data_IF_450802323441
#
_entry.id   IF_450802323441
#
_cell.length_a   1.000
_cell.length_b   1.000
_cell.length_c   1.000
_cell.angle_alpha   90.00
_cell.angle_beta   90.00
_cell.angle_gamma   90.00
#
_symmetry.space_group_name_H-M   'P 1'
#
loop_
_entity.id
_entity.type
_entity.pdbx_description
1 polymer ?
#
# COMPACT_ATOMS: atom_id res chain seq x y z
N UNK A 1 9.49 -45.48 24.73
CA UNK A 1 8.54 -45.62 24.83
C UNK A 1 8.65 -44.04 24.58
N UNK A 2 9.32 -43.28 24.99
CA UNK A 2 9.90 -42.21 25.18
C UNK A 2 9.98 -41.32 23.57
N UNK A 3 11.03 -41.73 22.98
CA UNK A 3 11.15 -41.41 21.66
C UNK A 3 10.06 -41.08 21.05
N UNK A 4 8.64 -42.01 20.73
CA UNK A 4 7.67 -41.65 19.84
C UNK A 4 7.06 -40.93 20.22
N UNK A 5 6.53 -40.49 21.62
CA UNK A 5 6.14 -39.32 22.26
C UNK A 5 6.79 -38.05 21.89
N UNK A 6 7.68 -38.05 21.85
CA UNK A 6 8.49 -36.36 21.44
C UNK A 6 8.20 -36.35 19.76
N UNK A 7 8.30 -37.64 19.20
CA UNK A 7 8.34 -37.24 17.55
C UNK A 7 6.76 -36.60 17.25
N UNK A 8 5.85 -37.37 17.97
CA UNK A 8 4.52 -36.99 18.08
C UNK A 8 4.31 -35.87 18.54
N UNK A 9 4.74 -35.00 19.34
CA UNK A 9 4.62 -33.94 20.21
C UNK A 9 5.15 -32.92 18.70
N UNK A 10 6.57 -33.26 18.53
CA UNK A 10 7.08 -32.06 17.45
C UNK A 10 6.64 -32.02 16.53
N UNK A 11 5.74 -33.10 15.55
CA UNK A 11 4.66 -32.87 14.39
C UNK A 11 3.48 -32.46 15.24
N UNK A 12 2.89 -32.33 16.11
CA UNK A 12 1.84 -31.82 16.83
C UNK A 12 2.02 -29.90 16.38
N UNK A 13 3.48 -29.73 17.07
CA UNK A 13 4.07 -28.41 17.43
C UNK A 13 4.14 -27.87 16.05
N UNK A 14 4.80 -28.20 14.68
CA UNK A 14 4.77 -28.65 13.60
C UNK A 14 3.06 -28.34 12.59
N UNK A 15 2.38 -28.74 13.23
CA UNK A 15 1.04 -28.64 12.66
C UNK A 15 0.24 -27.58 13.05
N UNK A 16 0.61 -27.35 14.25
CA UNK A 16 -0.27 -26.10 15.43
C UNK A 16 0.67 -24.53 14.39
N UNK A 17 2.24 -24.68 14.02
CA UNK A 17 2.58 -23.92 13.35
C UNK A 17 1.74 -23.42 12.05
N UNK A 18 0.18 -23.74 11.67
CA UNK A 18 0.24 -22.73 10.98
C UNK A 18 0.45 -21.30 10.44
N UNK A 19 1.16 -21.33 9.29
CA UNK A 19 1.47 -20.06 8.99
C UNK A 19 0.27 -19.13 9.02
N UNK A 20 0.17 -17.83 10.25
CA UNK A 20 -1.21 -17.04 10.21
C UNK A 20 -0.32 -16.46 8.46
N UNK A 21 -1.23 -16.93 7.68
CA UNK A 21 -1.96 -16.23 6.58
C UNK A 21 -2.35 -14.52 7.36
N UNK A 22 -1.85 -13.39 7.96
CA UNK A 22 -2.35 -12.85 8.14
C UNK A 22 -3.42 -12.14 6.95
N UNK A 23 -4.39 -12.39 7.16
CA UNK A 23 -5.36 -12.14 6.01
C UNK A 23 -5.54 -10.70 6.70
N UNK A 24 -5.06 -9.83 6.22
CA UNK A 24 -4.81 -8.46 6.09
C UNK A 24 -5.89 -8.20 5.51
N UNK A 25 -7.17 -8.25 6.20
CA UNK A 25 -8.94 -8.10 5.87
C UNK A 25 -8.45 -6.66 5.14
N UNK A 26 -8.94 -6.26 3.51
CA UNK A 26 -9.18 -5.02 3.21
C UNK A 26 -10.35 -4.47 3.93
N UNK A 27 -9.66 -3.38 4.59
CA UNK A 27 -10.71 -2.07 5.30
C UNK A 27 -10.72 -1.26 3.83
N UNK A 28 -11.57 -0.97 3.05
CA UNK A 28 -11.82 -0.26 2.24
C UNK A 28 -11.20 1.22 2.95
N UNK A 29 -10.84 2.32 2.46
CA UNK A 29 -10.52 3.66 2.72
C UNK A 29 -11.85 4.12 3.11
N UNK A 30 -12.01 4.21 4.28
CA UNK A 30 -13.70 4.71 4.63
C UNK A 30 -14.14 5.82 3.99
N UNK A 31 -13.18 6.74 3.13
CA UNK A 31 -13.02 8.00 2.36
C UNK A 31 -12.89 7.73 0.75
N UNK A 32 -13.13 7.18 -0.09
CA UNK A 32 -12.82 7.13 -1.82
C UNK A 32 -13.71 8.37 -1.76
N UNK A 33 -13.05 9.41 -1.74
CA UNK A 33 -14.17 10.86 -1.81
C UNK A 33 -14.06 11.10 -3.54
N UNK A 34 -15.10 10.45 -4.12
CA UNK A 34 -15.52 10.54 -5.53
C UNK A 34 -15.37 11.91 -6.32
N UNK A 35 -14.14 12.60 -7.07
CA UNK A 35 -14.08 13.63 -7.72
C UNK A 35 -15.04 13.64 -8.34
N UNK A 36 -15.58 15.06 -8.80
CA UNK A 36 -16.57 15.38 -9.61
C UNK A 36 -15.65 16.73 -9.93
N UNK A 37 -15.87 16.41 -11.86
CA UNK A 37 -14.88 16.83 -12.87
C UNK A 37 -15.50 18.59 -13.04
N UNK A 38 -14.49 19.25 -12.28
CA UNK A 38 -14.47 20.26 -12.72
C UNK A 38 -15.46 21.31 -11.36
N UNK A 39 -15.51 20.47 -10.45
CA UNK A 39 -16.18 21.65 -9.13
C UNK A 39 -15.18 21.07 -7.98
N UNK A 40 -14.62 20.24 -8.12
CA UNK A 40 -13.42 19.61 -6.64
C UNK A 40 -12.18 21.26 -7.06
N UNK A 41 -12.10 21.41 -5.36
CA UNK A 41 -10.77 22.61 -5.53
C UNK A 41 -9.48 21.77 -5.64
N UNK A 42 -8.63 22.48 -6.15
CA UNK A 42 -7.47 21.91 -6.00
C UNK A 42 -6.36 21.20 -4.95
N UNK A 43 -7.01 21.66 -4.15
CA UNK A 43 -6.35 21.04 -2.62
C UNK A 43 -7.22 19.58 -2.40
N UNK A 44 -8.60 19.40 -2.74
CA UNK A 44 -9.53 18.19 -2.92
C UNK A 44 -9.01 17.37 -3.88
N UNK A 45 -8.50 17.68 -4.96
CA UNK A 45 -7.36 16.66 -6.35
C UNK A 45 -6.58 16.28 -5.68
N UNK A 46 -5.55 17.56 -5.13
CA UNK A 46 -4.53 16.94 -4.18
C UNK A 46 -4.77 15.74 -3.48
N UNK A 47 -5.56 16.12 -2.03
CA UNK A 47 -6.09 15.18 -1.37
C UNK A 47 -6.32 13.36 -2.32
N UNK A 48 -7.04 13.73 -2.95
CA UNK A 48 -7.41 12.38 -3.34
C UNK A 48 -6.31 11.59 -4.36
N UNK A 49 -5.74 12.21 -4.58
CA UNK A 49 -3.91 11.60 -5.02
C UNK A 49 -3.46 11.01 -4.28
N UNK A 50 -3.08 11.38 -2.66
CA UNK A 50 -2.39 11.49 -1.83
C UNK A 50 -2.84 9.69 -1.13
N UNK A 51 -4.00 9.71 -1.38
CA UNK A 51 -4.88 9.08 -0.74
C UNK A 51 -4.66 7.58 -2.01
N UNK A 52 -4.96 7.83 -3.40
CA UNK A 52 -4.66 7.04 -3.99
C UNK A 52 -2.83 6.42 -4.26
N UNK A 53 -2.33 7.05 -4.27
CA UNK A 53 -0.45 6.78 -3.94
C UNK A 53 -0.75 5.67 -2.35
N UNK A 54 -1.27 6.48 -1.36
CA UNK A 54 -1.36 5.50 -0.34
C UNK A 54 -1.85 4.09 -0.29
N UNK A 55 -2.78 4.27 -1.18
CA UNK A 55 -3.27 2.67 -1.36
C UNK A 55 -2.75 1.64 -2.43
N UNK A 56 -2.04 2.30 -3.53
CA UNK A 56 -1.37 1.29 -4.10
C UNK A 56 0.24 1.52 -3.65
N UNK A 57 0.57 1.76 -2.83
CA UNK A 57 1.48 1.32 -1.66
C UNK A 57 1.12 0.21 -0.59
N UNK A 58 0.35 0.52 -0.37
CA UNK A 58 -0.17 -0.79 0.61
C UNK A 58 -0.54 -1.86 -0.24
N UNK A 59 -1.29 -1.66 -1.40
CA UNK A 59 -1.32 -2.99 -2.29
C UNK A 59 0.06 -3.64 -2.54
N UNK A 60 0.96 -2.70 -2.82
CA UNK A 60 2.18 -3.20 -3.38
C UNK A 60 2.97 -3.81 -2.37
N UNK A 61 2.80 -3.70 -1.03
CA UNK A 61 3.52 -4.16 0.34
C UNK A 61 2.86 -5.54 0.61
N UNK A 62 1.10 -5.75 0.26
CA UNK A 62 0.59 -6.79 0.72
C UNK A 62 0.79 -7.66 -0.71
N UNK A 63 1.03 -7.63 -1.99
CA UNK A 63 1.39 -8.34 -2.93
C UNK A 63 3.12 -9.10 -2.76
N UNK A 64 3.11 -9.46 -4.28
CA UNK A 64 4.45 -9.72 -4.96
C UNK A 64 4.70 -10.03 -6.58
N UNK A 65 5.43 -10.18 -6.70
CA UNK A 65 6.14 -10.04 -8.28
C UNK A 65 5.35 -9.19 -9.16
N UNK A 66 4.93 -9.78 -10.38
CA UNK A 66 4.04 -8.25 -11.24
C UNK A 66 2.83 -7.75 -10.34
N UNK A 67 1.92 -7.93 -9.61
CA UNK A 67 1.14 -7.29 -8.73
C UNK A 67 1.65 -6.37 -8.05
N UNK A 68 2.83 -6.56 -7.03
CA UNK A 68 3.88 -5.55 -6.48
C UNK A 68 3.94 -4.74 -7.47
N UNK A 69 5.00 -5.10 -8.56
CA UNK A 69 5.10 -4.27 -9.32
C UNK A 69 4.49 -3.05 -10.02
N UNK A 70 2.83 -4.12 -10.53
CA UNK A 70 1.90 -3.05 -11.03
C UNK A 70 1.41 -1.89 -10.22
N UNK A 71 1.36 -2.04 -8.68
CA UNK A 71 0.85 -1.06 -7.96
C UNK A 71 2.21 0.06 -7.67
N UNK A 72 3.15 -0.53 -7.80
CA UNK A 72 4.15 0.61 -7.23
C UNK A 72 4.71 1.16 -8.15
N UNK A 73 4.50 1.16 -9.47
CA UNK A 73 4.46 1.89 -10.78
C UNK A 73 3.47 2.86 -10.70
N UNK A 74 2.07 2.07 -10.82
CA UNK A 74 0.62 3.11 -10.76
C UNK A 74 1.01 4.00 -9.38
N UNK A 75 1.89 3.94 -7.96
CA UNK A 75 1.96 4.85 -7.01
C UNK A 75 3.06 5.74 -7.46
N UNK A 76 4.09 5.15 -8.46
CA UNK A 76 4.99 6.17 -8.88
C UNK A 76 4.45 7.64 -9.92
N UNK A 77 3.53 7.13 -10.83
CA UNK A 77 3.01 7.60 -12.05
C UNK A 77 1.79 8.88 -11.21
N UNK A 78 0.97 8.17 -10.06
CA UNK A 78 0.09 9.08 -9.21
C UNK A 78 1.21 9.99 -8.66
N UNK A 79 2.28 9.91 -8.36
CA UNK A 79 2.87 10.63 -7.47
C UNK A 79 3.78 12.02 -8.38
N UNK A 80 4.58 11.52 -9.61
CA UNK A 80 5.04 12.00 -10.34
C UNK A 80 3.50 13.10 -11.11
N UNK A 81 2.64 12.88 -11.20
CA UNK A 81 1.72 13.75 -11.73
C UNK A 81 1.25 14.92 -10.90
N UNK A 82 0.88 14.57 -9.55
CA UNK A 82 1.11 15.30 -8.12
C UNK A 82 1.93 16.25 -8.09
N UNK A 83 3.61 16.05 -7.98
CA UNK A 83 4.71 16.82 -8.18
C UNK A 83 4.29 17.84 -8.98
N UNK A 84 4.69 17.56 -10.07
CA UNK A 84 4.29 18.45 -10.92
C UNK A 84 2.87 19.05 -11.10
N UNK A 85 1.79 18.53 -11.00
CA UNK A 85 0.56 19.71 -10.74
C UNK A 85 0.82 20.76 -9.04
N UNK A 86 1.58 20.33 -7.95
CA UNK A 86 1.91 21.50 -7.00
C UNK A 86 2.96 22.25 -7.40
N UNK A 87 3.91 22.17 -8.09
CA UNK A 87 4.66 23.59 -8.53
C UNK A 87 3.59 24.77 -8.96
N UNK A 88 2.52 24.48 -9.44
CA UNK A 88 1.45 25.37 -9.72
C UNK A 88 0.72 26.09 -8.49
N UNK A 89 0.66 25.01 -7.64
CA UNK A 89 -0.71 25.52 -6.70
C UNK A 89 -0.51 26.28 -5.17
N UNK A 90 -1.61 27.22 -5.26
CA UNK A 90 -1.08 28.52 -4.36
C UNK A 90 -0.59 27.62 -2.66
N UNK A 91 -0.58 26.56 -2.54
CA UNK A 91 -0.24 26.07 -1.25
C UNK A 91 0.47 24.91 -1.57
N UNK A 92 1.44 24.14 -0.54
CA UNK A 92 1.99 23.27 -0.09
C UNK A 92 1.76 21.68 0.17
N UNK A 93 1.70 20.88 -1.23
CA UNK A 93 1.27 19.64 -1.14
C UNK A 93 2.07 19.06 -0.05
N UNK A 94 2.01 18.21 1.31
CA UNK A 94 2.39 17.94 2.11
C UNK A 94 2.58 16.05 2.00
N UNK A 95 3.75 15.72 2.42
CA UNK A 95 4.00 14.04 2.62
C UNK A 95 4.24 13.38 1.00
N UNK A 96 5.03 14.10 -0.11
CA UNK A 96 5.19 13.72 -1.38
C UNK A 96 6.72 12.71 -1.34
N UNK A 97 7.81 13.52 -0.51
CA UNK A 97 9.30 12.95 -0.05
C UNK A 97 9.03 11.51 0.41
N UNK A 98 7.90 11.46 1.91
CA UNK A 98 7.71 10.01 2.49
C UNK A 98 7.33 9.05 1.58
N UNK A 99 5.92 9.49 0.61
CA UNK A 99 5.91 8.56 -0.69
C UNK A 99 6.97 8.08 -1.52
N UNK A 100 7.25 8.87 -1.97
CA UNK A 100 8.68 9.05 -3.05
C UNK A 100 9.63 7.86 -2.13
N UNK A 101 10.05 7.81 -0.95
CA UNK A 101 10.77 7.19 -0.34
C UNK A 101 10.38 5.54 -0.13
N UNK A 102 8.49 5.55 0.47
CA UNK A 102 8.70 4.43 0.33
C UNK A 102 8.02 3.47 -0.85
N UNK A 103 8.10 4.06 -1.94
CA UNK A 103 7.60 3.86 -3.30
C UNK A 103 8.90 2.94 -4.01
N UNK A 104 9.94 4.21 -3.87
CA UNK A 104 11.53 3.65 -4.06
C UNK A 104 12.19 2.40 -3.76
N UNK A 105 11.53 1.72 -1.92
CA UNK A 105 11.47 0.68 -1.63
C UNK A 105 11.07 -0.10 -2.44
N UNK A 106 9.54 -0.25 -2.61
CA UNK A 106 9.38 -0.93 -3.49
C UNK A 106 9.35 -1.30 -5.05
N UNK A 107 10.09 -0.68 -5.58
CA UNK A 107 10.40 -0.67 -6.80
C UNK A 107 11.88 -1.06 -7.02
N UNK A 108 12.51 -1.40 -5.74
CA UNK A 108 13.31 -1.90 -6.04
C UNK A 108 13.38 -3.93 -5.82
#
# INVERSE_FOLDING_TARGET
MGIFLAITSFLLILLLARPRVRQVGYTPPDAVIPLHRGEDTPERVAQSHMIAITEHIQHAQANVGAVRRYHAEEAQRILESLHHEAQFLPFTVTGLIEAQAAISRLLR
#
